data_IF_185069331474
#
_entry.id   IF_185069331474
#
_cell.length_a   1.000
_cell.length_b   1.000
_cell.length_c   1.000
_cell.angle_alpha   90.00
_cell.angle_beta   90.00
_cell.angle_gamma   90.00
#
_symmetry.space_group_name_H-M   'P 1'
#
loop_
_entity.id
_entity.type
_entity.pdbx_description
1 polymer ?
#
# COMPACT_ATOMS: atom_id res chain seq x y z
N UNK A 1 18.39 0.03 21.08
CA UNK A 1 18.16 1.26 19.57
C UNK A 1 18.92 0.41 18.32
N UNK A 2 19.67 -0.22 18.46
CA UNK A 2 20.33 -0.93 16.74
C UNK A 2 19.17 -1.33 15.90
N UNK A 3 18.14 -2.08 16.04
CA UNK A 3 17.02 -2.37 15.48
C UNK A 3 16.03 -1.40 14.80
N UNK A 4 15.80 0.03 15.70
CA UNK A 4 15.38 1.19 14.88
C UNK A 4 15.85 2.12 14.46
N UNK A 5 17.55 1.72 14.73
CA UNK A 5 18.26 2.49 13.15
C UNK A 5 18.06 1.72 12.06
N UNK A 6 18.02 0.29 12.08
CA UNK A 6 18.09 -0.22 10.81
C UNK A 6 17.07 -0.06 10.16
N UNK A 7 15.77 -0.39 11.17
CA UNK A 7 14.28 0.08 11.08
C UNK A 7 14.11 1.43 9.77
N UNK A 8 15.14 2.19 10.38
CA UNK A 8 14.95 3.89 9.76
C UNK A 8 15.79 4.14 8.39
N UNK A 9 16.60 3.28 8.31
CA UNK A 9 17.57 2.78 7.41
C UNK A 9 16.87 2.79 5.76
N UNK A 10 16.25 1.57 6.26
CA UNK A 10 15.02 1.00 5.58
C UNK A 10 13.44 1.68 5.22
N UNK A 11 13.10 2.59 6.08
CA UNK A 11 12.16 3.42 5.61
C UNK A 11 13.02 4.54 4.72
N UNK A 12 14.19 5.31 5.23
CA UNK A 12 14.83 6.37 3.86
C UNK A 12 15.04 5.35 2.76
N UNK A 13 15.49 4.41 2.54
CA UNK A 13 15.78 3.78 1.16
C UNK A 13 14.14 3.11 0.67
N UNK A 14 13.28 3.09 1.35
CA UNK A 14 11.88 2.59 0.90
C UNK A 14 11.31 4.01 0.39
N UNK A 15 11.26 4.89 1.46
CA UNK A 15 10.76 6.29 0.57
C UNK A 15 11.52 6.77 -0.93
N UNK A 16 12.85 6.91 -0.99
CA UNK A 16 13.62 7.34 -1.97
C UNK A 16 13.07 6.57 -2.71
N UNK A 17 13.28 5.64 -3.14
CA UNK A 17 12.90 4.37 -4.06
C UNK A 17 11.19 4.45 -4.71
N UNK A 18 10.27 4.81 -3.44
CA UNK A 18 8.99 4.84 -3.56
C UNK A 18 8.42 6.29 -4.83
N UNK A 19 9.64 7.24 -3.92
CA UNK A 19 9.82 8.47 -4.46
C UNK A 19 9.73 8.45 -6.65
N UNK A 20 11.29 8.03 -6.52
CA UNK A 20 11.38 7.93 -8.01
C UNK A 20 10.76 6.76 -8.53
N UNK A 21 9.87 5.46 -8.23
CA UNK A 21 9.48 4.67 -8.81
C UNK A 21 7.77 5.06 -8.91
N UNK A 22 7.14 5.83 -8.13
CA UNK A 22 5.65 6.45 -8.15
C UNK A 22 5.61 7.71 -9.19
N UNK A 23 6.68 8.40 -8.94
CA UNK A 23 6.77 9.39 -9.90
C UNK A 23 6.73 9.21 -11.19
N UNK A 24 7.64 8.30 -11.68
CA UNK A 24 7.57 7.28 -13.17
C UNK A 24 6.34 6.65 -13.69
N UNK A 25 5.68 5.98 -12.20
CA UNK A 25 4.58 5.43 -12.90
C UNK A 25 3.30 6.18 -13.14
N UNK A 26 3.10 7.53 -12.14
CA UNK A 26 2.20 8.69 -12.84
C UNK A 26 2.02 9.02 -13.89
N UNK A 27 3.88 9.32 -14.35
CA UNK A 27 4.08 10.21 -15.42
C UNK A 27 3.49 9.44 -16.75
N UNK A 28 4.12 7.92 -16.87
CA UNK A 28 3.70 7.03 -17.61
C UNK A 28 2.52 6.89 -17.74
N UNK A 29 1.91 6.67 -16.65
CA UNK A 29 0.42 6.35 -16.27
C UNK A 29 -0.42 7.88 -17.50
N UNK A 30 0.10 9.11 -17.18
CA UNK A 30 -0.80 10.27 -17.73
C UNK A 30 -0.28 10.45 -18.93
N UNK A 31 0.78 10.66 -19.02
CA UNK A 31 1.37 10.82 -20.48
C UNK A 31 0.84 9.65 -21.62
N UNK A 32 1.36 8.33 -21.65
CA UNK A 32 1.51 7.43 -22.26
C UNK A 32 0.63 6.29 -22.12
N UNK A 33 -0.31 6.14 -21.54
CA UNK A 33 -1.73 5.40 -21.02
C UNK A 33 -2.70 5.76 -21.98
N UNK A 34 -2.64 5.64 -23.04
CA UNK A 34 -3.74 6.81 -23.99
C UNK A 34 -5.04 4.89 -23.66
N UNK A 35 -4.42 4.13 -24.17
CA UNK A 35 -5.47 3.15 -24.04
C UNK A 35 -6.06 2.60 -23.00
N UNK A 36 -5.68 3.45 -21.60
CA UNK A 36 -6.86 3.05 -20.26
C UNK A 36 -7.77 4.15 -20.47
N UNK A 37 -8.90 4.66 -19.79
CA UNK A 37 -9.91 4.91 -19.62
C UNK A 37 -9.11 6.03 -18.52
N UNK A 38 -9.66 6.99 -18.68
CA UNK A 38 -9.65 8.28 -17.96
C UNK A 38 -9.95 8.03 -16.77
N UNK A 39 -10.71 7.59 -15.85
CA UNK A 39 -11.14 7.16 -14.44
C UNK A 39 -9.91 6.31 -14.03
N UNK A 40 -9.87 5.09 -14.72
CA UNK A 40 -8.76 4.10 -14.12
C UNK A 40 -7.12 4.61 -14.15
N UNK A 41 -6.70 5.57 -15.06
CA UNK A 41 -5.48 6.09 -15.30
C UNK A 41 -5.92 7.26 -14.03
N UNK A 42 -6.63 7.90 -13.73
CA UNK A 42 -6.58 8.40 -12.61
C UNK A 42 -6.62 7.85 -11.10
N UNK A 43 -7.15 6.36 -10.73
CA UNK A 43 -6.92 5.52 -9.90
C UNK A 43 -5.46 5.28 -9.92
N UNK A 44 -4.76 4.68 -10.72
CA UNK A 44 -3.36 4.26 -11.00
C UNK A 44 -2.71 5.32 -9.88
N UNK A 45 -2.71 6.63 -10.79
CA UNK A 45 -1.60 7.94 -10.63
C UNK A 45 -2.32 8.48 -9.19
N UNK A 46 -3.58 7.93 -8.61
CA UNK A 46 -4.09 8.31 -6.73
C UNK A 46 -3.07 7.46 -6.47
N UNK A 47 -3.79 6.00 -6.52
CA UNK A 47 -3.32 4.99 -5.56
C UNK A 47 -1.41 5.30 -5.16
N UNK A 48 -0.50 5.44 -7.09
CA UNK A 48 0.84 5.79 -6.61
C UNK A 48 1.24 7.13 -5.83
N UNK A 49 0.09 8.30 -5.81
CA UNK A 49 0.50 9.29 -5.20
C UNK A 49 0.24 9.00 -3.38
N UNK A 50 -0.78 8.22 -3.29
CA UNK A 50 -1.35 7.96 -1.69
C UNK A 50 0.28 7.10 -0.97
N UNK A 51 1.03 6.01 -2.20
CA UNK A 51 2.24 5.35 -1.79
C UNK A 51 3.16 6.46 -1.22
N UNK A 52 3.40 7.58 -2.11
CA UNK A 52 4.09 8.60 -1.79
C UNK A 52 4.00 9.17 -0.27
N UNK A 53 2.43 9.68 -0.17
CA UNK A 53 1.83 10.00 1.03
C UNK A 53 2.43 9.26 2.33
N UNK A 54 2.23 7.91 1.80
CA UNK A 54 2.67 6.63 3.02
C UNK A 54 3.52 6.32 3.17
N UNK A 55 5.05 6.47 2.30
CA UNK A 55 6.02 6.16 2.60
C UNK A 55 6.62 7.87 3.28
N UNK A 56 6.50 8.88 2.86
CA UNK A 56 6.67 9.81 3.17
C UNK A 56 6.33 10.28 4.46
N UNK A 57 5.34 9.66 5.32
CA UNK A 57 4.54 9.50 6.20
C UNK A 57 5.48 8.58 7.55
N UNK A 58 5.86 7.69 7.39
CA UNK A 58 6.22 6.82 7.75
C UNK A 58 7.85 7.69 8.47
N UNK A 59 8.76 8.27 7.62
CA UNK A 59 9.40 9.15 7.86
C UNK A 59 9.39 10.16 9.12
N UNK A 60 8.09 10.75 9.17
CA UNK A 60 7.60 11.68 9.78
C UNK A 60 6.76 10.71 11.10
N UNK A 61 6.20 10.12 11.62
CA UNK A 61 5.59 9.40 12.16
C UNK A 61 6.82 8.50 13.16
N UNK A 62 7.46 8.01 12.37
CA UNK A 62 8.32 6.75 12.72
C UNK A 62 7.98 5.86 13.71
N UNK A 63 7.22 5.17 13.53
CA UNK A 63 6.40 4.43 14.32
C UNK A 63 6.97 2.51 14.19
N UNK A 64 6.88 2.14 15.43
CA UNK A 64 7.34 1.18 15.83
C UNK A 64 6.75 0.25 16.74
N UNK A 65 6.93 -1.06 16.64
CA UNK A 65 6.18 -2.16 17.33
C UNK A 65 6.89 -3.14 18.05
N UNK A 66 6.20 -3.39 18.98
CA UNK A 66 6.93 -4.80 19.76
C UNK A 66 5.96 -5.37 20.15
N UNK A 67 5.77 -7.17 20.37
CA UNK A 67 4.93 -8.01 21.21
C UNK A 67 5.13 -8.12 22.21
N UNK A 68 4.97 -8.07 23.20
CA UNK A 68 5.16 -8.49 24.82
C UNK A 68 3.82 -9.27 24.97
N UNK A 69 4.02 -10.66 25.20
CA UNK A 69 2.55 -11.69 26.04
C UNK A 69 1.50 -11.16 25.54
N UNK A 70 0.40 -11.29 26.35
CA UNK A 70 -0.85 -10.85 25.97
C UNK A 70 -0.57 -8.81 25.49
N UNK A 71 0.10 -8.99 24.95
CA UNK A 71 0.25 -7.12 24.79
C UNK A 71 0.99 -6.84 23.39
N UNK A 72 0.58 -5.94 22.95
CA UNK A 72 1.21 -5.46 21.63
C UNK A 72 1.07 -3.85 21.36
N UNK A 73 2.78 -3.32 21.60
CA UNK A 73 2.58 -1.39 21.67
C UNK A 73 2.90 -1.29 20.57
N UNK A 74 2.40 0.01 19.98
CA UNK A 74 2.52 0.91 18.54
C UNK A 74 3.34 2.42 19.36
N UNK A 75 4.37 2.51 19.20
CA UNK A 75 5.22 4.00 19.69
C UNK A 75 5.65 4.54 18.66
N UNK A 76 6.43 6.31 18.70
CA UNK A 76 7.34 6.47 17.95
C UNK A 76 8.50 7.07 19.21
N UNK A 77 9.83 6.83 19.13
CA UNK A 77 10.60 7.48 19.20
C UNK A 77 10.92 9.12 19.15
N UNK A 78 9.61 9.74 17.75
CA UNK A 78 10.20 11.07 17.46
C UNK A 78 9.26 11.94 19.57
N UNK A 79 10.02 12.61 19.60
CA UNK A 79 9.12 13.57 20.85
C UNK A 79 9.15 15.16 20.33
N UNK A 80 9.68 15.45 18.95
CA UNK A 80 10.46 16.65 19.01
C UNK A 80 9.35 17.42 19.01
N UNK A 81 8.31 17.69 18.28
CA UNK A 81 6.66 18.27 18.46
C UNK A 81 6.11 18.30 19.60
N UNK A 82 5.27 17.14 19.35
CA UNK A 82 4.52 17.14 21.18
C UNK A 82 4.09 15.32 20.57
N UNK A 83 4.07 14.82 21.90
CA UNK A 83 3.14 13.52 21.97
C UNK A 83 2.30 13.18 21.44
N UNK A 84 0.46 14.51 21.59
CA UNK A 84 -0.50 14.43 20.63
C UNK A 84 0.14 14.20 19.37
N UNK A 85 0.96 14.74 18.71
CA UNK A 85 0.95 14.97 16.93
C UNK A 85 1.26 13.47 16.80
N UNK A 86 2.34 12.74 17.51
CA UNK A 86 2.89 11.76 17.05
C UNK A 86 2.01 10.54 17.14
N UNK A 87 0.93 10.73 18.44
CA UNK A 87 0.15 9.64 18.82
C UNK A 87 -1.10 9.65 17.64
N UNK A 88 -1.07 10.95 16.84
CA UNK A 88 -2.21 11.45 15.58
C UNK A 88 -1.44 10.71 14.29
N UNK A 89 0.07 11.07 14.55
CA UNK A 89 0.81 10.64 13.10
C UNK A 89 1.12 8.90 12.92
N UNK A 90 0.99 7.98 14.29
CA UNK A 90 0.70 6.87 14.04
C UNK A 90 -0.89 6.42 13.60
N UNK A 91 -1.20 6.61 14.07
CA UNK A 91 -2.89 6.56 13.80
C UNK A 91 -3.06 6.59 12.53
N UNK A 92 -2.59 8.37 12.02
CA UNK A 92 -2.58 8.54 10.04
C UNK A 92 -2.07 7.37 9.67
N UNK A 93 -0.92 7.32 9.65
CA UNK A 93 0.26 6.14 9.25
C UNK A 93 -1.16 4.73 8.93
N UNK A 94 -1.63 4.46 10.02
CA UNK A 94 -2.09 2.90 10.12
C UNK A 94 -3.37 3.07 8.82
N UNK A 95 -4.26 4.67 9.18
CA UNK A 95 -5.40 4.66 8.10
C UNK A 95 -5.04 4.83 6.78
N UNK A 96 -3.80 5.16 6.46
CA UNK A 96 -3.48 5.24 4.99
C UNK A 96 -3.21 3.70 4.74
N UNK A 97 -2.27 2.62 5.98
CA UNK A 97 -2.66 1.55 4.96
C UNK A 97 -3.73 1.03 4.84
N UNK A 98 -4.71 0.99 5.58
CA UNK A 98 -6.19 0.57 5.44
C UNK A 98 -6.71 1.20 4.07
N UNK A 99 -6.32 2.82 3.57
CA UNK A 99 -6.68 3.25 2.82
C UNK A 99 -6.26 2.59 1.82
N UNK A 100 -5.55 2.35 1.58
CA UNK A 100 -4.03 1.69 0.50
C UNK A 100 -5.13 0.40 -0.07
N UNK A 101 -5.65 -0.85 0.84
CA UNK A 101 -6.43 -1.79 0.50
C UNK A 101 -7.30 -1.81 0.01
N UNK A 102 -8.19 -0.42 0.53
CA UNK A 102 -9.46 -0.38 0.03
C UNK A 102 -9.65 0.02 -1.41
N UNK A 103 -8.08 0.86 -1.49
CA UNK A 103 -8.25 1.42 -3.22
C UNK A 103 -8.00 0.59 -3.66
N UNK A 104 -7.25 -0.48 -4.02
CA UNK A 104 -6.87 -2.20 -4.54
C UNK A 104 -8.12 -2.43 -4.67
N UNK A 105 -8.86 -2.71 -3.59
CA UNK A 105 -10.01 -4.01 -3.69
C UNK A 105 -11.43 -2.82 -4.69
N UNK A 106 -11.18 -1.38 -4.54
CA UNK A 106 -12.09 -0.80 -5.60
C UNK A 106 -11.69 -0.48 -7.00
N UNK A 107 -10.56 -0.45 -7.48
CA UNK A 107 -9.70 -1.03 -8.06
C UNK A 107 -10.15 -2.31 -9.34
N UNK A 108 -10.13 -3.49 -8.73
CA UNK A 108 -11.27 -4.43 -8.87
C UNK A 108 -12.70 -4.54 -9.26
N UNK A 109 -13.49 -3.23 -8.10
CA UNK A 109 -14.85 -3.14 -8.41
C UNK A 109 -14.83 -2.45 -9.80
N UNK A 110 -14.13 -1.10 -10.29
CA UNK A 110 -14.63 -0.62 -11.24
C UNK A 110 -13.87 -1.51 -12.43
N UNK A 111 -12.63 -1.88 -12.27
CA UNK A 111 -12.12 -2.85 -13.68
C UNK A 111 -13.37 -3.82 -14.13
N UNK A 112 -13.71 -4.77 -13.32
CA UNK A 112 -14.99 -5.53 -13.16
C UNK A 112 -16.32 -4.42 -14.29
N UNK A 113 -16.56 -3.66 -13.77
CA UNK A 113 -17.79 -2.72 -14.43
C UNK A 113 -17.32 -1.93 -15.50
N UNK A 114 -16.34 -1.58 -15.63
CA UNK A 114 -15.71 -0.81 -16.82
C UNK A 114 -15.60 -1.87 -18.18
N UNK A 115 -15.33 -3.07 -17.82
CA UNK A 115 -14.97 -4.52 -18.72
C UNK A 115 -16.53 -4.91 -19.21
N UNK A 116 -17.63 -4.63 -18.08
CA UNK A 116 -19.12 -5.16 -18.73
C UNK A 116 -20.06 -4.15 -19.76
N UNK A 117 -19.21 -2.53 -18.89
CA UNK A 117 -20.26 -1.65 -19.65
C UNK A 117 -19.28 -0.92 -20.91
N UNK A 118 -19.44 -0.55 -21.81
CA UNK A 118 -18.39 0.50 -22.62
C UNK A 118 -18.63 1.45 -22.45
N UNK A 119 -20.20 2.02 -21.80
CA UNK A 119 -20.66 3.40 -21.41
C UNK A 119 -20.07 3.96 -20.25
N UNK A 120 -19.72 3.17 -19.52
CA UNK A 120 -19.26 3.65 -18.21
C UNK A 120 -17.71 3.98 -18.56
N UNK A 121 -16.70 3.80 -19.77
CA UNK A 121 -16.21 4.38 -20.14
C UNK A 121 -16.20 6.00 -21.10
N UNK A 122 -17.34 5.92 -21.70
CA UNK A 122 -17.96 7.33 -21.80
C UNK A 122 -18.07 8.15 -21.52
N UNK A 123 -18.44 8.43 -19.93
CA UNK A 123 -18.93 9.22 -18.57
C UNK A 123 -17.71 10.41 -18.84
N UNK A 124 -16.82 10.47 -19.22
CA UNK A 124 -15.64 11.20 -19.44
C UNK A 124 -15.11 11.17 -18.10
N UNK A 125 -14.92 10.65 -16.89
CA UNK A 125 -14.60 10.79 -15.75
C UNK A 125 -15.71 11.43 -14.39
N UNK A 126 -17.16 11.92 -15.16
CA UNK A 126 -18.20 12.12 -14.16
C UNK A 126 -18.30 11.42 -12.65
N UNK A 127 -17.65 9.58 -12.81
CA UNK A 127 -17.81 9.38 -11.78
C UNK A 127 -16.58 9.17 -10.52
N UNK A 128 -15.44 9.80 -11.07
CA UNK A 128 -13.96 9.50 -10.76
C UNK A 128 -14.06 9.64 -9.20
N UNK A 129 -14.38 11.08 -9.16
CA UNK A 129 -14.56 11.73 -7.83
C UNK A 129 -15.02 10.37 -6.37
N UNK A 130 -16.04 9.89 -6.75
CA UNK A 130 -16.56 8.68 -5.83
C UNK A 130 -15.43 7.63 -5.38
N UNK A 131 -14.78 7.22 -6.84
CA UNK A 131 -14.05 5.89 -6.53
C UNK A 131 -12.75 6.07 -5.75
N UNK A 132 -12.09 7.39 -5.97
CA UNK A 132 -11.30 8.32 -5.09
C UNK A 132 -11.60 8.62 -3.90
N UNK A 133 -12.80 9.01 -2.95
CA UNK A 133 -13.27 9.42 -2.28
C UNK A 133 -13.63 7.59 -1.68
N UNK A 134 -14.15 6.76 -1.83
CA UNK A 134 -14.73 5.59 -1.03
C UNK A 134 -13.28 5.20 -0.45
N UNK A 135 -12.24 4.99 -0.97
CA UNK A 135 -11.23 4.51 0.52
C UNK A 135 -11.08 5.95 1.79
N UNK A 136 -11.37 6.65 1.40
CA UNK A 136 -11.03 7.51 3.01
C UNK A 136 -11.82 6.91 3.80
N UNK A 137 -13.63 6.28 3.36
CA UNK A 137 -14.22 6.15 4.44
C UNK A 137 -13.60 4.77 5.27
N UNK A 138 -13.21 3.79 4.85
CA UNK A 138 -12.34 2.61 5.99
C UNK A 138 -11.04 3.35 6.17
N UNK A 139 -10.46 4.22 5.84
CA UNK A 139 -9.23 5.02 6.42
C UNK A 139 -9.65 5.74 8.13
N UNK A 140 -10.87 6.30 7.40
CA UNK A 140 -11.28 7.38 8.88
C UNK A 140 -11.78 6.41 10.07
N UNK A 141 -12.33 5.18 9.54
CA UNK A 141 -13.34 4.28 10.56
C UNK A 141 -11.76 3.56 11.21
N UNK A 142 -10.81 3.31 10.12
CA UNK A 142 -9.68 2.67 10.85
C UNK A 142 -9.15 3.67 12.13
N UNK A 143 -8.83 5.02 11.46
CA UNK A 143 -8.40 6.06 12.20
C UNK A 143 -8.90 6.05 13.53
N UNK A 144 -10.19 6.48 13.39
CA UNK A 144 -10.97 6.71 14.84
C UNK A 144 -10.86 5.24 15.45
N UNK A 145 -11.41 4.42 15.18
CA UNK A 145 -11.07 3.23 16.31
C UNK A 145 -10.09 2.69 16.29
N UNK A 146 -8.96 2.86 16.13
CA UNK A 146 -7.20 2.64 16.39
C UNK A 146 -6.95 3.58 17.53
N UNK A 147 -7.68 5.29 17.04
CA UNK A 147 -7.33 6.31 18.08
C UNK A 147 -8.13 5.86 19.09
N UNK A 148 -9.58 5.57 19.32
CA UNK A 148 -10.20 5.68 20.27
C UNK A 148 -10.03 4.26 21.82
N UNK A 149 -9.62 3.06 20.32
CA UNK A 149 -9.92 1.78 21.36
C UNK A 149 -8.25 1.31 22.07
N UNK A 150 -7.08 1.99 21.15
CA UNK A 150 -5.96 1.74 21.58
C UNK A 150 -5.11 2.51 22.56
N UNK A 151 -6.05 3.36 22.81
CA UNK A 151 -5.43 4.64 23.83
C UNK A 151 -4.81 3.41 24.99
N UNK A 152 -3.70 4.25 25.66
CA UNK A 152 -3.21 3.46 26.87
C UNK A 152 -3.68 4.02 28.03
N UNK A 153 -3.77 3.07 28.58
CA UNK A 153 -4.21 3.77 30.21
C UNK A 153 -3.26 3.00 31.63
N UNK A 154 -3.97 3.38 32.53
CA UNK A 154 -2.71 3.60 33.63
C UNK A 154 -2.12 2.00 34.10
N UNK A 155 -3.20 1.12 33.84
CA UNK A 155 -2.70 -0.56 33.77
C UNK A 155 -1.75 -0.96 32.17
N UNK A 156 -2.42 -0.66 31.37
CA UNK A 156 -1.53 -0.76 30.12
C UNK A 156 0.18 -0.34 30.67
N UNK A 157 0.29 0.78 30.71
CA UNK A 157 1.48 1.51 31.12
C UNK A 157 2.48 0.94 32.36
N UNK A 158 1.45 0.30 33.43
CA UNK A 158 2.33 -0.53 34.19
C UNK A 158 2.59 -1.55 33.49
N UNK A 159 1.75 -2.29 32.98
CA UNK A 159 2.25 -3.80 32.30
C UNK A 159 3.64 -3.65 31.58
N UNK A 160 3.88 -2.80 30.58
CA UNK A 160 4.56 -2.51 29.63
C UNK A 160 5.91 -1.74 30.41
N UNK A 161 5.68 -1.25 31.19
CA UNK A 161 7.16 -0.50 31.79
C UNK A 161 8.29 -0.95 32.00
N UNK A 162 8.33 -1.93 32.60
CA UNK A 162 9.55 -2.56 33.32
C UNK A 162 10.18 -3.28 31.29
N UNK A 163 9.47 -3.74 30.53
CA UNK A 163 9.99 -3.98 29.10
C UNK A 163 10.01 -3.08 28.29
N UNK A 164 9.55 -2.36 28.40
CA UNK A 164 10.45 -0.84 27.60
C UNK A 164 10.99 -0.05 28.24
N UNK A 165 11.56 -0.29 29.16
CA UNK A 165 12.75 0.39 30.33
C UNK A 165 13.62 -0.93 29.56
N UNK A 166 13.38 -1.84 29.72
CA UNK A 166 14.90 -2.75 29.85
C UNK A 166 15.44 -3.31 28.16
N UNK A 167 13.99 -3.38 27.06
CA UNK A 167 14.31 -3.36 25.49
C UNK A 167 14.62 -2.43 24.41
N UNK A 168 14.33 -1.10 25.33
CA UNK A 168 14.67 0.45 24.59
C UNK A 168 15.11 1.18 25.08
N UNK A 169 15.32 1.21 26.44
CA UNK A 169 15.82 1.98 27.73
C UNK A 169 14.82 3.26 27.49
N UNK A 170 13.54 3.26 27.59
CA UNK A 170 12.65 3.89 27.11
C UNK A 170 11.78 4.18 28.80
N UNK A 171 11.35 5.14 29.17
CA UNK A 171 10.30 5.60 30.02
C UNK A 171 8.65 5.40 29.14
N UNK A 172 7.96 4.49 28.98
CA UNK A 172 7.08 4.15 28.37
C UNK A 172 5.41 5.59 28.53
N UNK A 173 5.48 5.99 29.31
CA UNK A 173 4.90 7.15 29.66
C UNK A 173 5.56 8.70 29.20
N UNK A 174 6.97 8.48 28.62
CA UNK A 174 7.59 10.06 27.84
C UNK A 174 7.35 9.67 26.29
N UNK A 175 6.77 8.50 25.92
CA UNK A 175 6.82 8.18 23.96
C UNK A 175 5.51 8.48 23.74
N UNK A 176 5.20 8.86 22.33
CA UNK A 176 3.67 8.11 21.97
C UNK A 176 3.08 7.48 21.68
N UNK A 177 2.42 6.36 22.37
CA UNK A 177 1.62 5.27 21.72
C UNK A 177 0.57 4.90 21.97
N UNK A 178 0.48 3.85 21.32
CA UNK A 178 -0.50 2.89 21.13
C UNK A 178 -0.49 1.64 21.84
N UNK A 179 -1.64 0.96 22.88
CA UNK A 179 -1.46 -0.20 23.38
C UNK A 179 -2.65 -1.31 23.30
N UNK A 180 -2.71 -2.36 22.89
CA UNK A 180 -3.52 -3.35 22.57
C UNK A 180 -3.25 -4.65 23.61
N UNK A 181 -4.06 -4.51 24.70
CA UNK A 181 -3.91 -5.88 25.63
C UNK A 181 -5.26 -6.79 25.57
N UNK A 182 -4.76 -7.98 25.70
CA UNK A 182 -5.75 -9.08 25.66
C UNK A 182 -7.02 -9.01 26.82
N UNK A 183 -6.14 -9.52 27.56
CA UNK A 183 -6.51 -9.94 28.83
C UNK A 183 -5.80 -8.91 30.39
N UNK A 184 -7.05 -8.37 31.56
CA UNK A 184 -6.52 -8.06 32.13
C UNK A 184 -6.06 -9.18 33.58
N UNK A 185 -5.48 -8.62 34.32
CA UNK A 185 -5.36 -9.37 35.26
C UNK A 185 -6.16 -10.48 35.88
N UNK A 186 -7.41 -10.38 36.00
CA UNK A 186 -8.48 -11.15 36.68
C UNK A 186 -8.83 -12.18 35.14
N UNK A 187 -8.32 -12.21 34.13
CA UNK A 187 -8.35 -13.02 32.88
C UNK A 187 -9.74 -12.87 31.99
N UNK A 188 -10.17 -11.47 32.47
CA UNK A 188 -11.47 -10.76 31.83
C UNK A 188 -11.04 -10.21 30.66
N UNK A 189 -11.54 -10.29 29.48
CA UNK A 189 -11.39 -9.48 28.07
C UNK A 189 -11.47 -8.34 28.04
N UNK A 190 -10.26 -7.41 27.44
CA UNK A 190 -10.26 -6.06 27.72
C UNK A 190 -11.48 -5.30 26.17
N UNK A 191 -12.86 -5.61 25.94
CA UNK A 191 -13.32 -5.13 25.23
C UNK A 191 -13.14 -4.32 24.24
N UNK A 192 -12.39 -3.42 24.93
CA UNK A 192 -12.47 -1.93 24.21
C UNK A 192 -11.27 -2.73 22.99
N UNK A 193 -10.57 -3.41 23.42
CA UNK A 193 -9.05 -3.64 22.41
C UNK A 193 -9.69 -4.64 21.39
N UNK A 194 -10.47 -5.28 21.98
CA UNK A 194 -11.05 -6.73 21.03
C UNK A 194 -12.21 -5.88 19.96
N UNK A 195 -12.77 -4.70 20.42
CA UNK A 195 -13.13 -3.91 19.03
C UNK A 195 -12.43 -3.76 18.15
N UNK A 196 -11.65 -3.48 18.67
CA UNK A 196 -10.77 -2.73 17.43
C UNK A 196 -9.94 -4.00 16.59
N UNK A 197 -9.94 -5.01 17.14
CA UNK A 197 -9.49 -6.14 16.40
C UNK A 197 -10.27 -7.17 15.59
N UNK A 198 -11.72 -6.79 16.07
CA UNK A 198 -12.62 -7.33 15.48
C UNK A 198 -13.20 -6.29 14.02
N UNK A 199 -13.12 -5.07 14.75
CA UNK A 199 -13.56 -3.80 12.97
C UNK A 199 -12.58 -4.31 12.52
N UNK A 200 -11.38 -4.12 12.95
CA UNK A 200 -10.14 -4.19 11.66
C UNK A 200 -9.81 -5.29 10.56
N UNK A 201 -10.67 -6.46 11.43
CA UNK A 201 -10.38 -8.06 10.68
C UNK A 201 -11.78 -7.75 9.85
N UNK A 202 -13.23 -7.35 10.50
CA UNK A 202 -14.38 -7.16 9.25
C UNK A 202 -13.83 -6.07 8.45
N UNK A 203 -13.21 -5.06 8.36
CA UNK A 203 -13.05 -4.12 7.42
C UNK A 203 -12.09 -4.67 6.35
N UNK A 204 -10.65 -5.34 6.87
CA UNK A 204 -9.75 -5.91 6.11
C UNK A 204 -10.16 -7.20 4.77
N UNK A 205 -11.01 -8.18 6.00
CA UNK A 205 -11.56 -9.22 5.78
C UNK A 205 -12.50 -9.01 4.54
N UNK A 206 -13.36 -7.72 4.75
CA UNK A 206 -14.48 -7.29 3.47
C UNK A 206 -13.69 -6.75 2.30
N UNK A 207 -12.84 -5.85 2.48
CA UNK A 207 -11.92 -5.68 1.27
C UNK A 207 -10.96 -6.74 0.57
N UNK A 208 -10.77 -7.93 1.03
CA UNK A 208 -10.06 -9.00 0.61
C UNK A 208 -11.25 -9.77 0.06
N UNK A 209 -12.42 -9.87 0.49
CA UNK A 209 -13.41 -10.50 -0.26
C UNK A 209 -13.96 -9.64 -1.39
N UNK A 210 -14.04 -8.28 -1.80
CA UNK A 210 -14.31 -7.64 -2.72
C UNK A 210 -13.60 -7.99 -3.46
N UNK A 211 -12.02 -7.98 -3.46
CA UNK A 211 -10.57 -8.48 -4.40
C UNK A 211 -11.05 -9.85 -5.11
N UNK A 212 -11.50 -10.78 -4.17
CA UNK A 212 -11.87 -12.15 -4.76
C UNK A 212 -13.08 -12.31 -5.60
N UNK A 213 -14.07 -11.97 -4.90
CA UNK A 213 -15.02 -11.68 -5.25
C UNK A 213 -14.51 -11.46 -6.86
N UNK A 214 -14.30 -9.90 -7.43
CA UNK A 214 -14.37 -9.09 -8.53
C UNK A 214 -13.38 -9.92 -9.35
N UNK A 215 -11.86 -10.32 -8.74
CA UNK A 215 -11.05 -10.73 -9.21
C UNK A 215 -11.62 -12.51 -10.45
N UNK A 216 -12.02 -12.98 -9.32
CA UNK A 216 -12.80 -14.28 -9.90
C UNK A 216 -14.02 -14.14 -11.11
N UNK A 217 -14.64 -13.41 -11.08
CA UNK A 217 -15.44 -12.65 -12.13
C UNK A 217 -15.12 -11.84 -13.19
N UNK A 218 -14.18 -10.82 -12.97
CA UNK A 218 -12.98 -10.57 -14.27
C UNK A 218 -12.03 -11.70 -15.45
N UNK A 219 -11.90 -12.54 -14.42
CA UNK A 219 -11.12 -13.84 -15.17
C UNK A 219 -12.03 -14.26 -15.73
N UNK A 220 -13.44 -14.97 -15.37
CA UNK A 220 -14.56 -15.64 -15.96
C UNK A 220 -15.01 -14.73 -17.43
N UNK A 221 -14.89 -13.59 -16.84
CA UNK A 221 -15.05 -12.58 -18.25
C UNK A 221 -14.54 -12.61 -19.19
N UNK A 222 -13.11 -12.26 -18.83
CA UNK A 222 -12.27 -12.47 -19.94
C UNK A 222 -12.16 -12.97 -20.82
N UNK A 223 -12.41 -14.36 -20.05
CA UNK A 223 -12.22 -15.81 -20.82
C UNK A 223 -13.65 -15.94 -21.83
N UNK A 224 -14.50 -15.56 -21.33
CA UNK A 224 -15.81 -15.13 -22.47
C UNK A 224 -15.39 -14.33 -23.58
N UNK A 225 -15.49 -12.79 -23.73
CA UNK A 225 -15.36 -12.23 -24.45
C UNK A 225 -14.06 -12.24 -25.57
N UNK A 226 -12.69 -13.30 -25.40
CA UNK A 226 -11.84 -13.08 -26.00
C UNK A 226 -12.20 -13.06 -27.70
N UNK A 227 -13.20 -12.88 -28.16
CA UNK A 227 -13.87 -12.85 -29.21
C UNK A 227 -14.09 -11.96 -30.10
N UNK A 228 -14.50 -10.61 -29.15
CA UNK A 228 -15.39 -8.95 -29.24
C UNK A 228 -14.23 -8.65 -29.25
N UNK A 229 -13.04 -8.32 -28.65
CA UNK A 229 -12.23 -7.35 -28.22
C UNK A 229 -11.30 -7.51 -29.18
N UNK A 230 -10.37 -6.24 -29.68
CA UNK A 230 -9.35 -6.37 -30.40
C UNK A 230 -8.47 -7.31 -29.82
N UNK A 231 -7.41 -7.93 -30.26
CA UNK A 231 -6.37 -8.71 -29.70
C UNK A 231 -5.06 -8.03 -29.00
N UNK A 232 -5.22 -6.27 -29.58
CA UNK A 232 -4.23 -5.76 -28.62
C UNK A 232 -5.00 -5.15 -27.17
N UNK A 233 -6.22 -4.65 -27.28
CA UNK A 233 -7.08 -4.57 -26.48
C UNK A 233 -7.44 -5.88 -25.31
N UNK A 234 -7.69 -7.00 -25.79
CA UNK A 234 -7.27 -8.18 -25.41
C UNK A 234 -6.53 -8.39 -24.54
N UNK A 235 -5.00 -7.90 -25.19
CA UNK A 235 -3.62 -8.38 -24.35
C UNK A 235 -4.03 -7.23 -23.07
N UNK A 236 -3.84 -6.02 -23.30
CA UNK A 236 -3.95 -5.22 -22.31
C UNK A 236 -4.37 -5.81 -21.33
N UNK A 237 -6.22 -5.44 -20.96
CA UNK A 237 -7.40 -6.00 -20.22
C UNK A 237 -6.31 -7.34 -19.02
N UNK A 238 -5.52 -8.44 -20.12
CA UNK A 238 -4.79 -9.89 -19.67
C UNK A 238 -4.23 -9.39 -18.88
N UNK A 239 -2.92 -8.54 -19.24
CA UNK A 239 -1.64 -8.03 -18.24
C UNK A 239 -2.05 -7.42 -17.37
N UNK A 240 -3.24 -5.87 -17.29
CA UNK A 240 -3.59 -5.61 -16.16
C UNK A 240 -3.91 -6.01 -15.10
N UNK A 241 -5.05 -6.99 -16.01
CA UNK A 241 -5.36 -8.30 -14.64
C UNK A 241 -4.47 -8.90 -14.19
N UNK A 242 -3.70 -9.40 -14.91
CA UNK A 242 -2.85 -10.37 -13.82
C UNK A 242 -1.72 -9.19 -13.14
N UNK A 243 -1.67 -8.18 -13.27
CA UNK A 243 -0.77 -7.45 -13.02
C UNK A 243 -1.68 -6.89 -11.63
N UNK A 244 -2.64 -7.02 -11.30
CA UNK A 244 -3.84 -6.50 -10.00
C UNK A 244 -3.39 -7.70 -9.40
N UNK A 245 -3.77 -8.94 -10.05
CA UNK A 245 -3.71 -10.33 -9.33
C UNK A 245 -2.27 -10.54 -8.45
N UNK A 246 -1.19 -10.52 -9.43
CA UNK A 246 0.14 -10.04 -8.66
C UNK A 246 0.55 -9.00 -7.31
N UNK A 247 0.07 -8.12 -7.81
CA UNK A 247 -0.18 -7.15 -6.78
C UNK A 247 -0.83 -6.91 -5.49
N UNK A 248 -1.88 -8.28 -5.54
CA UNK A 248 -2.59 -8.07 -4.38
C UNK A 248 -1.55 -9.54 -3.36
N UNK A 249 -1.49 -10.42 -4.40
CA UNK A 249 -0.78 -11.66 -3.68
C UNK A 249 0.54 -11.90 -3.39
N UNK A 250 1.69 -10.45 -3.65
CA UNK A 250 2.50 -10.21 -3.42
C UNK A 250 2.47 -9.62 -1.64
N UNK A 251 1.79 -8.98 -1.79
CA UNK A 251 1.52 -8.16 -0.54
C UNK A 251 0.79 -9.12 0.58
N UNK A 252 0.21 -9.81 0.02
CA UNK A 252 -0.59 -10.67 1.22
C UNK A 252 0.35 -11.72 1.80
N UNK A 253 1.30 -12.32 0.44
CA UNK A 253 2.32 -13.66 1.34
C UNK A 253 3.02 -12.60 2.42
N UNK A 254 4.22 -11.27 1.64
CA UNK A 254 5.05 -10.92 2.33
C UNK A 254 4.65 -9.82 3.64
N UNK A 255 3.56 -9.55 3.68
CA UNK A 255 3.42 -8.39 4.89
C UNK A 255 2.22 -8.62 5.64
N UNK A 256 0.96 -9.12 4.68
CA UNK A 256 -0.64 -9.34 5.36
C UNK A 256 -0.07 -10.86 6.44
N UNK A 257 -0.17 -12.16 5.79
CA UNK A 257 0.37 -13.38 6.41
C UNK A 257 1.26 -12.96 7.82
N UNK A 258 2.49 -12.89 7.66
CA UNK A 258 3.48 -12.28 8.64
C UNK A 258 2.95 -11.41 9.57
N UNK A 259 1.92 -10.49 9.74
CA UNK A 259 1.11 -9.51 10.26
C UNK A 259 0.19 -10.30 11.14
N UNK A 260 -0.29 -11.37 10.89
CA UNK A 260 -1.64 -11.99 11.64
C UNK A 260 -1.14 -12.71 13.03
N UNK A 261 -0.01 -13.46 13.16
CA UNK A 261 0.66 -13.58 14.32
C UNK A 261 1.29 -12.44 15.11
N UNK A 262 1.40 -11.03 14.47
CA UNK A 262 1.79 -10.28 15.11
C UNK A 262 0.66 -9.67 15.88
N UNK A 263 -0.74 -9.32 15.18
CA UNK A 263 -1.73 -8.76 15.85
C UNK A 263 -2.75 -9.67 16.87
N UNK A 264 -2.95 -11.01 16.00
CA UNK A 264 -3.41 -11.84 17.30
C UNK A 264 -2.87 -12.36 18.21
N UNK A 265 -1.12 -12.71 18.13
CA UNK A 265 -0.51 -13.04 19.23
C UNK A 265 -0.90 -12.67 20.58
N UNK A 266 -1.11 -11.37 20.73
CA UNK A 266 -1.60 -10.60 22.24
C UNK A 266 -2.90 -12.13 22.92
N UNK A 267 -3.97 -12.25 21.74
CA UNK A 267 -4.89 -12.84 22.04
C UNK A 267 -4.42 -14.64 22.39
N UNK A 268 -3.62 -14.85 21.80
CA UNK A 268 -3.22 -16.37 21.17
C UNK A 268 -2.07 -17.05 22.32
N UNK A 269 -1.43 -15.64 22.63
CA UNK A 269 -0.18 -16.19 23.73
C UNK A 269 -0.76 -16.94 25.16
N UNK A 270 -1.57 -15.82 25.80
CA UNK A 270 -1.99 -16.90 26.70
C UNK A 270 -3.01 -17.80 26.98
N UNK A 271 -3.76 -18.17 25.63
CA UNK A 271 -3.87 -19.00 25.40
C UNK A 271 -3.25 -20.45 25.01
N UNK A 272 -2.48 -20.39 24.45
CA UNK A 272 -1.67 -21.60 24.15
C UNK A 272 -0.39 -21.53 25.68
N UNK A 273 -0.53 -20.67 26.22
CA UNK A 273 0.70 -21.06 27.13
C UNK A 273 2.24 -20.38 26.40
N UNK A 274 1.94 -19.70 25.40
CA UNK A 274 3.28 -19.20 24.51
C UNK A 274 3.77 -17.80 25.09
N UNK A 275 4.78 -17.47 25.56
CA UNK A 275 5.90 -16.00 26.16
C UNK A 275 6.11 -15.34 25.03
N UNK A 276 6.08 -14.11 24.81
CA UNK A 276 6.17 -13.76 23.48
C UNK A 276 6.80 -12.37 24.02
N UNK A 277 7.71 -12.38 23.26
CA UNK A 277 8.96 -11.05 23.51
C UNK A 277 9.03 -10.54 22.37
N UNK A 278 9.03 -10.07 21.16
CA UNK A 278 9.15 -9.60 19.85
C UNK A 278 9.02 -8.42 19.45
N UNK A 279 10.26 -7.73 18.98
CA UNK A 279 10.65 -6.71 18.08
C UNK A 279 10.00 -6.62 16.87
N UNK A 280 8.49 -6.82 16.75
CA UNK A 280 7.98 -6.63 15.77
C UNK A 280 8.01 -5.85 14.52
N UNK A 281 9.40 -4.50 14.99
CA UNK A 281 8.85 -2.78 14.49
C UNK A 281 9.53 -3.20 13.37
N UNK A 282 10.20 -4.12 13.02
CA UNK A 282 10.35 -4.06 11.43
C UNK A 282 9.29 -4.26 10.32
N UNK A 283 8.22 -4.63 10.87
CA UNK A 283 7.06 -4.96 10.06
C UNK A 283 6.39 -3.50 9.55
N UNK A 284 7.18 -2.79 10.34
CA UNK A 284 6.51 -0.80 10.08
C UNK A 284 7.46 -0.51 8.54
N UNK A 285 8.62 -0.92 8.68
CA UNK A 285 9.50 -0.36 7.61
C UNK A 285 8.97 -1.58 6.42
N UNK A 286 8.72 -2.67 6.56
CA UNK A 286 8.48 -3.58 5.68
C UNK A 286 7.52 -3.32 4.69
N UNK A 287 6.67 -2.57 5.43
CA UNK A 287 4.84 -2.14 4.67
C UNK A 287 6.21 -1.00 4.40
N UNK A 288 6.95 0.04 4.56
CA UNK A 288 7.32 0.90 3.46
C UNK A 288 7.60 0.73 2.23
N UNK A 289 7.90 -0.20 1.91
CA UNK A 289 8.76 -0.83 0.75
C UNK A 289 7.30 -1.55 -0.35
N UNK A 290 6.18 -1.61 0.22
CA UNK A 290 4.87 -2.09 -0.03
C UNK A 290 4.37 -1.04 -1.75
N UNK A 291 4.20 0.23 -1.30
CA UNK A 291 4.23 0.97 -2.22
C UNK A 291 5.35 0.52 -3.55
N UNK A 292 6.59 0.43 -3.36
CA UNK A 292 7.41 0.42 -4.54
C UNK A 292 7.35 -0.88 -5.34
N UNK A 293 6.69 -2.18 -4.26
CA UNK A 293 6.73 -3.46 -5.06
C UNK A 293 5.44 -3.37 -5.92
N UNK A 294 4.54 -2.25 -5.32
CA UNK A 294 3.28 -2.34 -5.90
C UNK A 294 3.61 -1.73 -7.64
N UNK A 295 4.00 -0.69 -7.39
CA UNK A 295 4.18 0.02 -8.76
C UNK A 295 5.02 -0.34 -9.72
N UNK A 296 5.96 -1.10 -9.50
CA UNK A 296 7.27 -1.83 -9.95
C UNK A 296 6.60 -3.50 -10.86
N UNK A 297 5.88 -4.00 -9.72
CA UNK A 297 5.19 -5.03 -10.08
C UNK A 297 4.76 -4.86 -11.30
N UNK A 298 3.42 -3.77 -11.15
CA UNK A 298 2.67 -3.70 -12.50
C UNK A 298 3.50 -2.88 -13.65
N UNK A 299 4.56 -2.71 -13.75
CA UNK A 299 5.43 -1.95 -14.48
C UNK A 299 5.78 -2.87 -15.10
N UNK A 300 6.74 -3.88 -14.85
CA UNK A 300 7.07 -4.69 -15.15
C UNK A 300 5.68 -5.93 -15.39
N UNK A 301 4.52 -5.95 -15.02
CA UNK A 301 4.07 -7.17 -16.01
C UNK A 301 3.31 -6.22 -17.32
N UNK A 302 3.12 -5.36 -16.95
CA UNK A 302 2.23 -4.34 -18.37
C UNK A 302 3.77 -3.79 -19.20
N UNK A 303 2.91 -4.36 -20.16
CA UNK A 303 4.35 -4.34 -21.28
C UNK A 303 4.51 -2.82 -21.43
N UNK A 304 2.93 -2.31 -21.87
CA UNK A 304 3.43 -0.61 -22.17
C UNK A 304 4.38 0.05 -21.37
N UNK A 305 3.98 -0.12 -20.22
CA UNK A 305 4.77 0.44 -18.71
C UNK A 305 6.08 0.10 -19.49
N UNK A 306 6.75 -1.36 -19.51
CA UNK A 306 8.22 -1.85 -19.88
C UNK A 306 9.07 -0.88 -20.79
N UNK A 307 8.26 -0.77 -22.14
CA UNK A 307 8.16 0.15 -23.38
C UNK A 307 8.88 1.28 -22.99
N UNK A 308 7.69 2.01 -22.22
CA UNK A 308 7.85 3.42 -21.85
C UNK A 308 9.51 3.51 -21.26
N UNK A 309 9.28 2.59 -19.94
CA UNK A 309 10.69 2.81 -19.28
C UNK A 309 11.99 2.56 -20.23
N UNK A 310 12.02 1.26 -21.18
CA UNK A 310 13.25 1.30 -22.03
C UNK A 310 12.84 2.03 -22.96
N UNK A 311 12.73 2.43 -23.32
CA UNK A 311 12.72 3.98 -24.44
C UNK A 311 13.13 5.43 -23.07
N UNK A 312 12.90 5.65 -22.30
CA UNK A 312 13.36 6.92 -22.00
C UNK A 312 14.53 6.14 -20.91
N UNK A 313 14.85 5.32 -20.57
CA UNK A 313 16.26 4.86 -20.21
C UNK A 313 17.33 5.12 -21.05
N UNK A 314 16.93 4.29 -22.10
CA UNK A 314 17.62 4.11 -23.46
C UNK A 314 17.72 5.79 -23.48
N UNK A 315 16.92 6.31 -23.77
CA UNK A 315 17.14 7.56 -24.51
C UNK A 315 17.83 9.07 -23.68
N UNK A 316 18.10 8.47 -21.86
CA UNK A 316 18.84 9.50 -21.40
C UNK A 316 20.38 8.99 -20.92
N UNK A 317 20.69 7.65 -21.49
CA UNK A 317 21.67 7.13 -21.72
C UNK A 317 22.66 7.31 -23.07
N UNK A 318 21.74 7.60 -24.29
CA UNK A 318 21.97 7.98 -25.19
C UNK A 318 22.65 9.11 -25.49
N UNK A 319 23.92 9.71 -26.02
CA UNK A 319 23.89 11.20 -26.64
C UNK A 319 23.48 11.69 -27.47
N UNK A 320 22.41 12.32 -27.25
CA UNK A 320 22.02 13.14 -28.70
C UNK A 320 22.64 13.20 -29.57
N UNK A 321 22.97 11.98 -30.58
CA UNK A 321 23.54 12.08 -31.41
C UNK A 321 22.73 13.41 -32.87
N UNK A 322 23.44 14.65 -32.53
CA UNK A 322 22.96 15.38 -33.57
C UNK A 322 23.10 15.22 -35.14
N UNK A 323 21.65 15.07 -35.41
CA UNK A 323 21.48 14.22 -37.16
C UNK A 323 22.03 15.61 -38.17
N UNK A 324 23.58 15.50 -38.12
CA UNK A 324 24.13 16.22 -39.55
C UNK A 324 23.03 16.04 -40.68
N UNK A 325 22.41 17.37 -41.00
CA UNK A 325 21.98 17.51 -42.35
C UNK A 325 23.19 17.19 -43.58
N UNK A 326 23.71 16.27 -44.30
CA UNK A 326 24.58 16.30 -44.94
C UNK A 326 23.50 15.62 -46.49
N UNK A 327 23.48 16.42 -47.30
CA UNK A 327 23.13 16.36 -48.48
C UNK A 327 22.06 15.16 -49.07
N UNK A 328 20.74 16.19 -49.68
CA UNK A 328 19.82 16.16 -50.93
C UNK A 328 21.33 16.14 -51.98
N UNK A 329 21.03 15.53 -52.79
CA UNK A 329 21.35 15.81 -54.22
C UNK A 329 20.90 14.54 -54.61
N UNK A 330 19.82 15.25 -55.50
CA UNK A 330 18.76 14.27 -56.66
C UNK A 330 19.91 14.18 -57.74
N UNK A 331 19.48 13.07 -57.90
CA UNK A 331 20.33 12.92 -59.36
C UNK A 331 18.95 12.51 -60.67
N UNK A 332 18.82 13.30 -61.42
CA UNK A 332 17.67 13.62 -62.85
C UNK A 332 18.46 12.83 -63.75
N UNK A 333 18.01 11.84 -64.09
CA UNK A 333 18.67 10.53 -65.15
C UNK A 333 18.06 9.55 -65.00
N UNK A 334 16.90 9.18 -64.66
CA UNK A 334 16.16 7.69 -65.15
C UNK A 334 14.66 8.52 -66.04
N UNK A 335 14.19 7.73 -67.32
CA UNK A 335 12.88 8.03 -67.56
C UNK A 335 13.03 6.93 -67.67
N UNK A 336 11.19 6.25 -67.90
CA UNK A 336 10.57 5.41 -67.53
C UNK A 336 10.06 4.65 -69.19
N UNK A 337 10.53 3.28 -69.04
CA UNK A 337 10.11 2.43 -69.66
C UNK A 337 9.17 1.51 -69.06
#
# INVERSE_FOLDING_TARGET
MRSFEFSFIFAKIGFFTTLFTNLFLIYATVCHMRRLDFTYRTMISFFGLTGLIFSGWELISKPFMHNFNNSMIFFSLRTTVSQKFFQFSIAFYAAICEAMIAMIAIQFVYRYFSLLRPDYRKDDGKGTVFWLLYPVVPGVMYFLSFYIYCMPDQFTDAYLRTEMLSSYELQIIGIPRFIIVSYNTDDTIRWKNMIFLIQGSVILGFHYLLILFYGIKMHFHLKKKLNEFSVTTTRLHKQVFRALVVQILIPTAIFILPSIPIFFGPLLSPLLGIPISLRSGWLCSIFSVYPVADSLVFMLIVSEYRKIFAVKLVGVFAPTASFSAQSFTVDPRVHPV
#
